data_IF_725136149810
#
_entry.id   IF_725136149810
#
_cell.length_a   1.000
_cell.length_b   1.000
_cell.length_c   1.000
_cell.angle_alpha   90.00
_cell.angle_beta   90.00
_cell.angle_gamma   90.00
#
_symmetry.space_group_name_H-M   'P 1'
#
loop_
_entity.id
_entity.type
_entity.pdbx_description
1 polymer ?
#
# COMPACT_ATOMS: atom_id res chain seq x y z
N UNK A 1 -8.03 -30.63 -24.84
CA UNK A 1 -7.92 -29.09 -24.93
C UNK A 1 -8.88 -29.05 -24.19
N UNK A 2 -9.55 -29.06 -23.59
CA UNK A 2 -10.20 -28.15 -22.72
C UNK A 2 -9.24 -28.10 -21.22
N UNK A 3 -9.06 -29.75 -20.82
CA UNK A 3 -8.31 -29.72 -19.82
C UNK A 3 -7.05 -29.28 -20.02
N UNK A 4 -6.19 -29.07 -21.47
CA UNK A 4 -4.84 -28.37 -21.46
C UNK A 4 -5.66 -27.00 -21.43
N UNK A 5 -6.25 -26.52 -21.77
CA UNK A 5 -6.29 -25.09 -21.62
C UNK A 5 -6.77 -24.77 -20.02
N UNK A 6 -7.79 -25.26 -19.56
CA UNK A 6 -7.52 -25.16 -18.29
C UNK A 6 -6.48 -25.18 -17.16
N UNK A 7 -5.26 -25.84 -17.47
CA UNK A 7 -4.17 -26.49 -17.03
C UNK A 7 -3.43 -25.17 -17.22
N UNK A 8 -3.16 -24.63 -18.49
CA UNK A 8 -2.73 -23.28 -18.76
C UNK A 8 -3.14 -22.36 -18.06
N UNK A 9 -4.43 -21.83 -17.98
CA UNK A 9 -5.36 -21.10 -16.65
C UNK A 9 -4.65 -20.99 -15.63
N UNK A 10 -4.55 -22.60 -14.87
CA UNK A 10 -4.51 -22.81 -13.46
C UNK A 10 -2.87 -22.36 -13.38
N UNK A 11 -2.21 -22.36 -14.26
CA UNK A 11 -0.77 -22.35 -14.06
C UNK A 11 -0.58 -20.48 -13.80
N UNK A 12 -1.16 -19.73 -14.30
CA UNK A 12 -1.41 -18.47 -14.56
C UNK A 12 -2.96 -17.68 -13.93
N UNK A 13 -3.35 -18.69 -13.01
CA UNK A 13 -4.55 -18.35 -12.57
C UNK A 13 -4.24 -18.91 -10.91
N UNK A 14 -5.21 -17.82 -10.01
CA UNK A 14 -5.19 -18.20 -8.79
C UNK A 14 -6.33 -18.44 -8.35
N UNK A 15 -7.04 -19.63 -7.81
CA UNK A 15 -8.20 -19.50 -7.55
C UNK A 15 -8.49 -19.01 -5.73
N UNK A 16 -8.80 -17.80 -5.54
CA UNK A 16 -9.34 -16.86 -4.10
C UNK A 16 -10.86 -16.98 -3.97
N UNK A 17 -11.01 -17.16 -2.00
CA UNK A 17 -12.66 -16.88 -1.76
C UNK A 17 -12.36 -15.33 -1.19
N UNK A 18 -13.56 -14.95 -1.71
CA UNK A 18 -13.49 -13.65 -0.69
C UNK A 18 -15.25 -13.53 -0.90
N UNK A 19 -15.23 -13.27 0.94
CA UNK A 19 -16.83 -13.04 1.34
C UNK A 19 -17.35 -14.04 1.00
N UNK A 20 -16.89 -15.36 1.01
CA UNK A 20 -17.61 -16.54 0.38
C UNK A 20 -17.93 -16.99 -1.00
N UNK A 21 -17.17 -15.98 -1.77
CA UNK A 21 -17.31 -16.31 -3.24
C UNK A 21 -16.06 -16.50 -3.66
N UNK A 22 -16.05 -17.21 -4.78
CA UNK A 22 -14.76 -17.96 -5.72
C UNK A 22 -14.61 -17.11 -6.73
N UNK A 23 -13.43 -16.92 -6.61
CA UNK A 23 -12.89 -16.30 -7.84
C UNK A 23 -11.65 -16.66 -8.45
N UNK A 24 -11.19 -16.49 -10.06
CA UNK A 24 -9.74 -16.80 -10.38
C UNK A 24 -9.10 -15.73 -11.15
N UNK A 25 -8.06 -15.23 -10.26
CA UNK A 25 -7.28 -14.44 -10.33
C UNK A 25 -6.09 -14.70 -11.26
N UNK A 26 -5.88 -13.78 -12.55
CA UNK A 26 -4.31 -14.13 -12.67
C UNK A 26 -3.38 -13.41 -12.45
N UNK A 27 -2.27 -14.23 -12.31
CA UNK A 27 -1.28 -13.86 -11.58
C UNK A 27 -0.42 -14.67 -11.86
N UNK A 28 0.67 -14.57 -11.43
CA UNK A 28 2.74 -15.50 -11.58
C UNK A 28 3.00 -15.58 -10.06
N UNK A 29 1.90 -14.99 -8.92
CA UNK A 29 2.65 -15.06 -7.58
C UNK A 29 1.78 -15.72 -6.71
N UNK A 30 1.08 -17.03 -6.70
CA UNK A 30 -0.38 -17.71 -5.81
C UNK A 30 -0.20 -16.88 -4.61
N UNK A 31 1.24 -17.06 -4.30
CA UNK A 31 1.00 -16.59 -2.50
C UNK A 31 0.71 -14.92 -2.28
N UNK A 32 1.12 -14.40 -3.15
CA UNK A 32 1.03 -12.53 -3.10
C UNK A 32 -0.54 -12.78 -3.60
N UNK A 33 -1.31 -13.45 -4.25
CA UNK A 33 -2.35 -12.85 -4.74
C UNK A 33 -3.27 -13.66 -3.43
N UNK A 34 -3.03 -14.99 -2.54
CA UNK A 34 -3.82 -15.33 -1.45
C UNK A 34 -3.39 -14.18 -0.77
N UNK A 35 -2.44 -13.19 0.00
CA UNK A 35 -2.98 -12.52 0.95
C UNK A 35 -3.38 -10.92 0.13
N UNK A 36 -3.11 -10.67 -0.86
CA UNK A 36 -4.25 -10.05 -1.14
C UNK A 36 -5.70 -10.01 -0.89
N UNK A 37 -5.76 -11.77 -1.54
CA UNK A 37 -7.23 -11.89 -1.33
C UNK A 37 -7.50 -11.95 -0.04
N UNK A 38 -7.18 -12.68 1.19
CA UNK A 38 -6.94 -12.45 2.53
C UNK A 38 -7.19 -11.21 3.08
N UNK A 39 -6.27 -9.89 2.68
CA UNK A 39 -6.65 -8.72 3.34
C UNK A 39 -8.10 -8.66 2.82
N UNK A 40 -8.54 -8.60 1.75
CA UNK A 40 -9.88 -7.50 1.31
C UNK A 40 -11.01 -8.37 2.06
N UNK A 41 -11.31 -10.19 1.93
CA UNK A 41 -11.80 -10.76 2.54
C UNK A 41 -11.58 -10.48 4.31
N UNK A 42 -10.78 -10.24 4.60
CA UNK A 42 -10.83 -9.47 6.04
C UNK A 42 -11.84 -8.29 6.12
N UNK A 43 -11.30 -7.36 5.04
CA UNK A 43 -11.70 -6.15 5.38
C UNK A 43 -13.25 -6.16 5.06
N UNK A 44 -13.88 -6.95 4.29
CA UNK A 44 -15.19 -7.01 4.00
C UNK A 44 -15.91 -7.37 5.30
N UNK A 45 -15.29 -8.36 5.63
CA UNK A 45 -16.24 -9.04 6.86
C UNK A 45 -16.20 -7.77 8.39
N UNK A 46 -15.01 -7.28 8.51
CA UNK A 46 -14.95 -6.32 9.56
C UNK A 46 -15.60 -5.13 8.70
N UNK A 47 -16.14 -4.83 7.72
CA UNK A 47 -16.97 -3.55 7.21
C UNK A 47 -18.43 -4.36 7.71
N UNK A 48 -18.63 -5.49 7.73
CA UNK A 48 -19.75 -5.89 7.45
C UNK A 48 -20.39 -6.40 8.71
N UNK A 49 -19.56 -6.31 9.77
CA UNK A 49 -19.77 -5.92 11.68
C UNK A 49 -20.01 -4.88 11.78
N UNK A 50 -19.78 -3.79 11.13
CA UNK A 50 -20.57 -2.47 11.54
C UNK A 50 -20.64 -1.73 10.62
N UNK A 51 -22.02 -2.64 9.79
CA UNK A 51 -23.29 -2.20 8.62
C UNK A 51 -24.18 -3.22 9.09
N UNK A 52 -25.56 -2.80 8.73
CA UNK A 52 -26.51 -3.01 9.12
C UNK A 52 -26.89 -3.64 7.71
N UNK A 53 -26.05 -3.73 6.17
CA UNK A 53 -26.27 -3.88 5.16
C UNK A 53 -26.33 -5.56 4.95
N UNK A 54 -26.83 -6.46 3.82
CA UNK A 54 -26.03 -7.42 3.97
C UNK A 54 -25.92 -7.84 2.52
N UNK A 55 -25.97 -6.39 1.93
CA UNK A 55 -25.90 -6.68 0.19
C UNK A 55 -24.01 -6.48 0.09
N UNK A 56 -23.71 -7.63 -0.94
CA UNK A 56 -22.78 -8.34 -0.56
C UNK A 56 -21.82 -6.86 -1.27
N UNK A 57 -22.33 -6.60 -2.44
CA UNK A 57 -21.58 -5.01 -3.02
C UNK A 57 -21.54 -3.74 -2.46
N UNK A 58 -22.44 -3.75 -1.41
CA UNK A 58 -22.64 -2.16 -0.58
C UNK A 58 -21.31 -2.62 0.20
N UNK A 59 -20.97 -4.00 0.48
CA UNK A 59 -19.88 -3.98 1.76
C UNK A 59 -18.29 -4.40 1.02
N UNK A 60 -18.52 -4.57 -0.34
CA UNK A 60 -17.12 -4.37 -0.84
C UNK A 60 -17.12 -3.13 -1.06
N UNK A 61 -17.89 -1.76 -1.60
CA UNK A 61 -17.56 -0.72 -1.67
C UNK A 61 -17.23 -0.17 -0.52
N UNK A 62 -17.56 -0.23 0.27
CA UNK A 62 -17.37 0.26 2.08
C UNK A 62 -15.98 -0.50 2.29
N UNK A 63 -15.68 -1.68 1.89
CA UNK A 63 -14.67 -2.50 2.03
C UNK A 63 -13.14 -1.75 1.55
N UNK A 64 -13.55 -1.46 0.20
CA UNK A 64 -12.87 -0.68 -0.86
C UNK A 64 -12.43 0.67 -0.55
N UNK A 65 -13.64 1.45 0.05
CA UNK A 65 -13.10 3.01 0.22
C UNK A 65 -12.23 2.74 1.76
N UNK A 66 -12.13 1.64 2.33
CA UNK A 66 -11.51 1.93 3.83
C UNK A 66 -10.05 1.29 3.23
N UNK A 67 -10.24 0.80 2.66
CA UNK A 67 -8.69 -0.07 1.95
C UNK A 67 -8.10 1.32 1.16
N UNK A 68 -8.53 1.92 0.63
CA UNK A 68 -7.98 3.07 -0.32
C UNK A 68 -7.90 4.33 0.88
N UNK A 69 -8.60 4.60 1.86
CA UNK A 69 -8.17 5.47 2.87
C UNK A 69 -7.16 4.73 3.83
N UNK A 70 -7.11 3.78 3.95
CA UNK A 70 -5.96 3.31 4.50
C UNK A 70 -4.55 3.58 3.58
N UNK A 71 -4.31 3.28 2.37
CA UNK A 71 -3.23 2.76 1.08
C UNK A 71 -3.14 5.11 1.67
N UNK A 72 -4.10 5.64 1.42
CA UNK A 72 -3.29 7.32 1.44
C UNK A 72 -3.27 7.20 3.01
N UNK A 73 -3.70 6.88 3.90
CA UNK A 73 -2.90 7.64 4.60
C UNK A 73 -1.63 6.92 5.12
N UNK A 74 -1.27 5.72 4.44
CA UNK A 74 0.31 5.27 4.69
C UNK A 74 1.00 5.87 3.29
N UNK A 75 0.35 6.03 2.78
CA UNK A 75 0.99 7.34 1.60
C UNK A 75 1.64 8.11 2.27
N UNK A 76 0.84 8.52 2.55
CA UNK A 76 1.18 10.20 3.29
C UNK A 76 2.04 9.98 4.29
N UNK A 77 2.09 9.00 5.27
CA UNK A 77 3.14 9.08 6.04
C UNK A 77 4.30 8.73 5.51
N UNK A 78 4.35 7.97 4.41
CA UNK A 78 5.55 7.34 3.74
C UNK A 78 6.37 8.49 3.20
N UNK A 79 5.73 9.29 2.94
CA UNK A 79 6.32 10.53 2.30
C UNK A 79 6.46 11.75 2.93
N UNK A 80 5.70 11.28 4.06
CA UNK A 80 5.99 12.33 5.45
C UNK A 80 7.60 12.07 5.74
N UNK A 81 7.77 10.95 6.06
CA UNK A 81 8.67 10.03 6.34
C UNK A 81 10.08 10.40 5.57
N UNK A 82 9.70 9.70 4.63
CA UNK A 82 10.76 10.32 3.16
C UNK A 82 10.74 11.85 2.76
N UNK A 83 9.97 13.00 3.32
CA UNK A 83 10.01 14.12 3.19
C UNK A 83 11.46 14.74 4.46
N UNK A 84 10.81 14.49 5.54
CA UNK A 84 11.71 14.58 7.05
C UNK A 84 12.70 14.32 7.00
N UNK A 85 13.26 13.03 6.65
CA UNK A 85 14.85 12.37 6.01
C UNK A 85 15.65 13.06 5.30
N UNK A 86 14.46 13.62 3.97
CA UNK A 86 15.11 14.40 2.77
C UNK A 86 15.64 16.11 3.52
N UNK A 87 14.68 16.69 4.14
CA UNK A 87 15.03 17.96 5.06
C UNK A 87 15.87 18.13 6.31
N UNK A 88 15.61 16.68 6.86
CA UNK A 88 17.02 16.71 7.47
C UNK A 88 18.55 16.50 7.18
N UNK A 89 18.59 15.95 6.44
CA UNK A 89 19.71 15.86 5.50
C UNK A 89 19.98 16.99 4.70
N UNK A 90 19.19 17.91 4.04
CA UNK A 90 19.48 19.01 3.51
C UNK A 90 19.76 20.18 4.91
N UNK A 91 19.05 19.80 6.09
CA UNK A 91 19.55 20.58 7.33
C UNK A 91 20.89 20.62 7.81
N UNK A 92 21.18 19.21 7.77
CA UNK A 92 22.38 18.99 8.11
C UNK A 92 23.53 19.33 7.19
N UNK A 93 23.29 19.37 5.54
CA UNK A 93 24.25 19.62 4.59
C UNK A 93 24.37 21.10 4.84
N UNK A 94 23.02 22.05 4.67
CA UNK A 94 23.79 23.37 4.86
C UNK A 94 24.00 23.73 6.21
N UNK A 95 23.96 22.99 7.54
CA UNK A 95 24.64 23.21 8.86
C UNK A 95 26.16 23.02 8.55
N UNK A 96 26.57 21.92 7.74
CA UNK A 96 27.86 21.60 7.40
C UNK A 96 28.30 22.89 6.96
N UNK A 97 27.72 23.47 5.28
CA UNK A 97 28.12 24.37 4.70
C UNK A 97 28.50 25.83 5.38
N UNK A 98 27.54 25.76 6.21
CA UNK A 98 27.74 27.33 7.06
C UNK A 98 28.62 27.53 7.92
N UNK A 99 28.73 26.28 9.03
CA UNK A 99 30.07 25.74 9.64
C UNK A 99 31.28 26.10 8.72
N UNK A 100 31.43 25.31 7.60
CA UNK A 100 32.32 25.60 7.02
C UNK A 100 32.53 27.15 6.33
N UNK A 101 32.07 27.23 5.95
CA UNK A 101 31.95 28.80 5.25
C UNK A 101 32.54 29.64 6.85
N UNK A 102 31.81 29.40 7.74
CA UNK A 102 32.23 30.66 9.06
C UNK A 102 33.54 30.33 9.54
N UNK A 103 34.22 29.20 9.11
CA UNK A 103 35.23 28.56 9.30
C UNK A 103 36.47 29.17 8.37
N UNK A 104 36.09 28.73 7.08
CA UNK A 104 37.52 29.67 5.93
C UNK A 104 36.99 31.15 6.40
N UNK A 105 35.84 31.70 6.31
CA UNK A 105 35.49 33.52 6.24
C UNK A 105 35.78 33.97 7.53
N UNK A 106 36.39 33.09 8.34
CA UNK A 106 36.62 34.21 9.48
C UNK A 106 35.39 34.65 10.61
N UNK A 107 34.53 34.15 10.69
CA UNK A 107 33.09 34.41 10.69
C UNK A 107 32.30 35.87 9.72
N UNK A 108 32.35 35.53 8.60
CA UNK A 108 31.44 36.28 7.71
C UNK A 108 30.27 35.46 8.20
N UNK A 109 29.12 36.32 8.36
CA UNK A 109 27.73 35.57 8.94
C UNK A 109 26.98 35.11 7.69
N UNK A 110 26.40 33.98 7.09
CA UNK A 110 26.04 33.77 5.81
C UNK A 110 24.38 33.69 6.50
N UNK A 111 23.58 34.55 6.06
CA UNK A 111 22.48 34.78 7.01
C UNK A 111 21.45 34.08 6.92
#
# INVERSE_FOLDING_TARGET
MKARKQMAENSDSVRVEIYDESYHLRGSDPTYIQRLAELVDAKMRAVAQHTSTVDSVHVAVLAALNIADEYCQLKQKHEGIEHDLTSRASHLGRALDRALSEALTEGRRIG
#
